data_IF_894377507686
#
_entry.id   IF_894377507686
#
_cell.length_a   1.000
_cell.length_b   1.000
_cell.length_c   1.000
_cell.angle_alpha   90.00
_cell.angle_beta   90.00
_cell.angle_gamma   90.00
#
_symmetry.space_group_name_H-M   'P 1'
#
loop_
_entity.id
_entity.type
_entity.pdbx_description
1 polymer ?
#
# COMPACT_ATOMS: atom_id res chain seq x y z
N UNK A 1 8.79 19.64 -14.04
CA UNK A 1 10.05 19.70 -14.24
C UNK A 1 11.21 20.17 -12.57
N UNK A 2 10.94 21.17 -12.04
CA UNK A 2 12.08 21.30 -10.75
C UNK A 2 11.53 20.61 -9.58
N UNK A 3 10.38 19.89 -9.40
CA UNK A 3 9.83 18.67 -8.44
C UNK A 3 10.77 17.73 -8.12
N UNK A 4 10.52 16.82 -9.48
CA UNK A 4 11.64 15.75 -9.73
C UNK A 4 12.97 15.68 -9.76
N UNK A 5 13.56 17.01 -10.26
CA UNK A 5 14.90 17.01 -10.11
C UNK A 5 15.72 16.75 -8.82
N UNK A 6 14.54 18.16 -7.86
CA UNK A 6 14.81 18.15 -6.53
C UNK A 6 14.98 16.49 -5.71
N UNK A 7 13.56 16.30 -5.84
CA UNK A 7 13.32 14.50 -5.49
C UNK A 7 14.74 13.90 -5.75
N UNK A 8 15.24 13.62 -7.17
CA UNK A 8 16.47 12.91 -7.55
C UNK A 8 17.33 12.81 -7.27
N UNK A 9 17.55 14.49 -6.36
CA UNK A 9 19.12 15.06 -5.80
C UNK A 9 18.87 14.58 -4.07
N UNK A 10 17.38 14.52 -3.80
CA UNK A 10 17.67 14.48 -2.14
C UNK A 10 17.89 13.21 -2.26
N UNK A 11 17.12 12.21 -3.16
CA UNK A 11 17.60 10.70 -2.88
C UNK A 11 19.10 10.14 -3.07
N UNK A 12 19.45 10.67 -3.97
CA UNK A 12 21.24 10.76 -4.08
C UNK A 12 22.00 10.31 -2.96
N UNK A 13 21.59 12.07 -2.39
CA UNK A 13 22.30 12.73 -1.41
C UNK A 13 21.45 11.81 -0.34
N UNK A 14 20.79 10.88 0.11
CA UNK A 14 20.68 10.03 1.14
C UNK A 14 20.71 8.75 1.19
N UNK A 15 21.17 8.15 -0.25
CA UNK A 15 21.98 6.80 -0.62
C UNK A 15 23.34 7.18 -0.42
N UNK A 16 24.03 7.81 -0.87
CA UNK A 16 25.21 8.42 -0.79
C UNK A 16 25.59 8.25 0.61
N UNK A 17 25.14 9.25 1.62
CA UNK A 17 24.98 9.07 3.01
C UNK A 17 25.15 7.80 3.90
N UNK A 18 23.87 7.00 3.24
CA UNK A 18 23.76 5.72 3.51
C UNK A 18 24.83 4.51 3.39
N UNK A 19 25.21 4.66 2.54
CA UNK A 19 26.15 3.83 2.01
C UNK A 19 27.67 4.25 2.62
N UNK A 20 27.88 5.54 2.73
CA UNK A 20 29.19 5.87 3.54
C UNK A 20 29.19 5.52 5.45
N UNK A 21 27.96 6.29 5.74
CA UNK A 21 27.63 6.44 7.29
C UNK A 21 26.89 5.58 7.73
N UNK A 22 26.00 4.59 7.43
CA UNK A 22 25.45 4.15 7.92
C UNK A 22 26.08 2.66 8.54
N UNK A 23 25.39 2.24 9.68
CA UNK A 23 26.41 0.43 10.38
C UNK A 23 25.78 -0.18 9.34
N UNK A 24 26.91 -1.61 9.29
CA UNK A 24 26.53 -2.33 8.53
C UNK A 24 25.51 -3.53 8.63
N UNK A 25 24.87 -3.30 10.04
CA UNK A 25 23.24 -3.68 10.01
C UNK A 25 22.65 -3.28 9.41
N UNK A 26 22.75 -1.86 8.98
CA UNK A 26 21.37 -0.77 8.39
C UNK A 26 21.66 -0.84 6.67
N UNK A 27 22.99 -1.27 6.16
CA UNK A 27 23.24 -1.55 5.10
C UNK A 27 22.81 -2.98 4.89
N UNK A 28 23.10 -3.85 5.12
CA UNK A 28 22.46 -5.02 5.18
C UNK A 28 21.02 -5.39 5.20
N UNK A 29 19.78 -4.31 5.81
CA UNK A 29 18.93 -4.33 5.73
C UNK A 29 17.95 -3.59 4.77
N UNK A 30 18.79 -2.36 4.21
CA UNK A 30 18.38 -1.74 3.68
C UNK A 30 17.82 -2.05 2.33
N UNK A 31 18.20 -2.56 1.78
CA UNK A 31 17.33 -3.55 0.17
C UNK A 31 16.17 -4.04 0.35
N UNK A 32 16.34 -5.24 2.00
CA UNK A 32 15.16 -5.59 1.92
C UNK A 32 13.78 -4.63 2.22
N UNK A 33 14.17 -3.51 3.33
CA UNK A 33 13.21 -2.73 3.66
C UNK A 33 12.83 -2.06 2.53
N UNK A 34 13.37 -1.60 1.12
CA UNK A 34 13.38 -0.83 0.12
C UNK A 34 12.19 -1.61 -0.93
N UNK A 35 12.33 -2.88 -0.57
CA UNK A 35 11.67 -3.89 -1.56
C UNK A 35 10.27 -4.08 -0.61
N UNK A 36 10.33 -4.06 0.29
CA UNK A 36 9.00 -4.52 1.66
C UNK A 36 8.31 -2.93 1.40
N UNK A 37 8.74 -1.76 1.42
CA UNK A 37 8.22 -0.22 1.44
C UNK A 37 7.64 -0.34 -0.03
N UNK A 38 8.41 -0.23 -1.14
CA UNK A 38 7.75 -0.27 -2.13
C UNK A 38 6.51 -1.32 -2.57
N UNK A 39 6.64 -2.14 -1.86
CA UNK A 39 5.93 -3.81 -2.48
C UNK A 39 4.53 -3.06 -1.37
N UNK A 40 4.34 -2.83 -0.69
CA UNK A 40 3.47 -2.48 0.22
C UNK A 40 2.79 -1.08 -0.19
N UNK A 41 3.65 0.06 -0.41
CA UNK A 41 3.07 0.94 -1.06
C UNK A 41 2.57 0.73 -2.23
N UNK A 42 2.75 -0.19 -3.47
CA UNK A 42 2.49 -0.34 -4.18
C UNK A 42 1.04 -0.89 -4.34
N UNK A 43 0.62 -2.06 -3.35
CA UNK A 43 -0.01 -2.88 -2.89
C UNK A 43 -1.41 -1.94 -2.47
N UNK A 44 -1.01 -1.32 -1.27
CA UNK A 44 -1.85 -0.50 -0.91
C UNK A 44 -2.62 0.64 -1.90
N UNK A 45 -1.86 1.20 -2.85
CA UNK A 45 -2.22 2.14 -4.07
C UNK A 45 -3.14 1.66 -4.78
N UNK A 46 -2.76 0.08 -5.21
CA UNK A 46 -3.69 -0.90 -6.15
C UNK A 46 -4.88 -0.96 -5.46
N UNK A 47 -4.92 -1.27 -4.22
CA UNK A 47 -5.77 -1.83 -3.41
C UNK A 47 -7.15 -0.28 -3.44
N UNK A 48 -6.24 0.70 -3.07
CA UNK A 48 -7.09 2.07 -3.04
C UNK A 48 -7.35 2.43 -4.29
N UNK A 49 -6.47 2.14 -5.52
CA UNK A 49 -6.66 2.91 -6.79
C UNK A 49 -7.64 1.85 -7.91
N UNK A 50 -7.52 0.59 -7.61
CA UNK A 50 -8.20 -0.63 -8.81
C UNK A 50 -9.56 -1.41 -7.53
N UNK A 51 -9.10 -0.60 -6.31
CA UNK A 51 -10.53 -1.31 -5.43
C UNK A 51 -10.12 -3.29 -5.28
N UNK A 52 -10.76 -3.77 -4.37
CA UNK A 52 -10.91 -5.38 -4.72
C UNK A 52 -11.15 -5.66 -6.37
N UNK A 53 -9.83 -6.87 -6.55
CA UNK A 53 -10.09 -7.33 -8.00
C UNK A 53 -10.79 -7.93 -8.18
N UNK A 54 -12.58 -7.93 -7.83
CA UNK A 54 -13.81 -8.53 -8.81
C UNK A 54 -14.98 -8.28 -9.06
N UNK A 55 -15.10 -6.89 -9.63
CA UNK A 55 -16.70 -6.13 -10.28
C UNK A 55 -17.49 -5.85 -8.87
N UNK A 56 -16.88 -6.02 -7.49
CA UNK A 56 -17.63 -5.60 -6.60
C UNK A 56 -17.56 -4.02 -6.39
N UNK A 57 -18.47 -3.30 -7.23
CA UNK A 57 -18.62 -2.01 -7.13
C UNK A 57 -18.40 -1.80 -5.92
N UNK A 58 -17.39 -0.51 -5.46
CA UNK A 58 -17.29 0.09 -4.12
C UNK A 58 -18.79 0.59 -3.26
N UNK A 59 -20.02 0.46 -3.77
CA UNK A 59 -21.34 0.25 -3.40
C UNK A 59 -21.06 -0.19 -2.04
N UNK A 60 -21.23 0.61 -1.28
CA UNK A 60 -21.74 0.73 0.25
C UNK A 60 -23.32 0.51 0.70
N UNK A 61 -23.94 -0.45 -0.47
CA UNK A 61 -25.40 -0.57 -0.83
C UNK A 61 -25.28 -1.55 0.13
N UNK A 62 -26.56 -2.06 0.40
CA UNK A 62 -27.31 -3.52 1.27
C UNK A 62 -26.93 -4.45 0.92
N UNK A 63 -26.42 -5.57 1.51
CA UNK A 63 -26.00 -6.91 0.85
C UNK A 63 -27.33 -7.56 0.58
N UNK A 64 -27.61 -8.07 -1.49
CA UNK A 64 -28.88 -8.72 -1.40
C UNK A 64 -29.39 -9.55 -0.50
N UNK A 65 -30.51 -9.96 -0.47
CA UNK A 65 -31.31 -10.97 0.42
C UNK A 65 -30.60 -12.66 0.64
N UNK A 66 -30.50 -12.91 -1.14
CA UNK A 66 -29.40 -13.94 -1.23
C UNK A 66 -28.00 -14.14 -0.30
N UNK A 67 -27.81 -13.14 0.02
CA UNK A 67 -25.74 -13.01 0.54
C UNK A 67 -25.94 -13.18 2.07
N UNK A 68 -27.27 -12.96 2.54
CA UNK A 68 -27.36 -12.72 4.02
C UNK A 68 -27.71 -14.35 4.53
N UNK A 69 -26.68 -14.87 5.43
CA UNK A 69 -27.05 -16.48 6.32
C UNK A 69 -28.40 -16.88 6.69
N UNK A 70 -29.39 -17.57 6.31
CA UNK A 70 -30.20 -17.61 7.27
C UNK A 70 -30.12 -17.71 8.92
N UNK A 71 -28.82 -18.26 9.25
CA UNK A 71 -28.55 -17.49 10.97
C UNK A 71 -28.66 -16.12 10.82
N UNK A 72 -28.72 -15.39 10.73
CA UNK A 72 -28.25 -13.93 11.00
C UNK A 72 -29.49 -13.43 10.95
N UNK A 73 -29.88 -12.60 12.81
CA UNK A 73 -30.83 -12.12 13.44
C UNK A 73 -31.26 -10.78 12.13
N UNK A 74 -32.80 -10.63 12.17
CA UNK A 74 -33.51 -10.04 11.28
C UNK A 74 -33.93 -8.70 11.01
N UNK A 75 -32.91 -7.95 12.57
CA UNK A 75 -32.43 -6.68 12.47
C UNK A 75 -31.06 -6.06 12.29
N UNK A 76 -30.31 -6.93 11.30
CA UNK A 76 -29.23 -6.66 10.71
C UNK A 76 -30.14 -6.07 9.52
N UNK A 77 -29.26 -4.69 9.04
CA UNK A 77 -29.48 -3.99 7.45
C UNK A 77 -29.40 -5.09 6.79
N UNK A 78 -30.13 -5.86 5.96
CA UNK A 78 -29.76 -6.20 4.81
C UNK A 78 -29.84 -5.20 3.51
#
# INVERSE_FOLDING_TARGET
MGAEACVGLVAHAAGRRLALRAPTAVRALLPALLVVGTTVWAAWWFFATRGTLDGYPGDSGLCPASNVPPQWPDWIPA
#
